data_IF_108229621913
#
_entry.id   IF_108229621913
#
_cell.length_a   1.000
_cell.length_b   1.000
_cell.length_c   1.000
_cell.angle_alpha   90.00
_cell.angle_beta   90.00
_cell.angle_gamma   90.00
#
_symmetry.space_group_name_H-M   'P 1'
#
loop_
_entity.id
_entity.type
_entity.pdbx_description
1 polymer ?
#
# COMPACT_ATOMS: atom_id res chain seq x y z
N UNK A 1 15.02 21.88 22.15
CA UNK A 1 15.47 20.82 20.59
C UNK A 1 13.87 20.30 19.93
N UNK A 2 13.34 21.26 19.53
CA UNK A 2 12.48 21.04 18.52
C UNK A 2 12.24 19.69 17.57
N UNK A 3 13.42 19.23 17.26
CA UNK A 3 13.70 17.87 16.51
C UNK A 3 13.56 16.71 17.53
N UNK A 4 13.97 16.54 18.94
CA UNK A 4 13.75 15.71 19.68
C UNK A 4 12.63 15.50 20.25
N UNK A 5 11.51 16.99 20.26
CA UNK A 5 10.30 16.88 20.73
C UNK A 5 9.37 15.93 19.20
N UNK A 6 10.10 16.08 18.44
CA UNK A 6 9.14 15.79 16.93
C UNK A 6 9.31 14.38 16.91
N UNK A 7 10.86 13.48 17.46
CA UNK A 7 10.79 12.46 17.53
C UNK A 7 10.16 11.56 18.85
N UNK A 8 10.03 12.49 19.53
CA UNK A 8 9.02 11.80 20.72
C UNK A 8 7.71 11.63 20.85
N UNK A 9 7.22 12.46 19.47
CA UNK A 9 5.68 12.16 19.32
C UNK A 9 5.55 11.37 17.91
N UNK A 10 6.62 10.64 17.63
CA UNK A 10 6.41 9.63 16.57
C UNK A 10 6.21 8.42 17.91
N UNK A 11 5.78 7.47 17.93
CA UNK A 11 5.36 6.14 18.47
C UNK A 11 5.28 5.36 17.43
N UNK A 12 5.43 3.66 18.42
CA UNK A 12 4.98 2.93 17.43
C UNK A 12 3.31 2.65 17.34
N UNK A 13 2.60 2.20 15.90
CA UNK A 13 1.76 2.40 15.25
C UNK A 13 1.28 0.55 15.16
N UNK A 14 0.00 0.53 15.33
CA UNK A 14 -0.17 -1.19 15.07
C UNK A 14 -1.72 -0.63 14.10
N UNK A 15 -1.41 -1.46 13.09
CA UNK A 15 -2.60 -1.97 11.93
C UNK A 15 -3.37 -3.16 11.64
N UNK A 16 -4.65 -3.23 12.42
CA UNK A 16 -5.10 -4.31 12.18
C UNK A 16 -4.68 -5.48 12.91
N UNK A 17 -4.19 -6.32 13.18
CA UNK A 17 -3.70 -7.53 14.33
C UNK A 17 -2.46 -7.97 14.01
N UNK A 18 -1.61 -8.14 13.40
CA UNK A 18 -0.25 -8.29 13.37
C UNK A 18 0.68 -6.87 13.02
N UNK A 19 0.55 -6.49 12.34
CA UNK A 19 0.83 -5.18 11.48
C UNK A 19 1.69 -3.97 12.21
N UNK A 20 2.78 -3.90 12.79
CA UNK A 20 3.45 -2.46 13.16
C UNK A 20 4.02 -1.65 12.33
N UNK A 21 4.25 0.10 12.58
CA UNK A 21 4.88 0.86 12.10
C UNK A 21 5.57 1.28 13.18
N UNK A 22 6.88 0.75 13.05
CA UNK A 22 7.87 1.16 14.48
C UNK A 22 8.87 2.41 14.19
N UNK A 23 9.66 3.71 14.82
CA UNK A 23 10.31 4.15 13.92
C UNK A 23 11.46 3.76 14.82
N UNK A 24 12.71 4.20 13.79
CA UNK A 24 13.98 3.29 13.94
C UNK A 24 14.61 3.60 15.35
N UNK A 25 14.21 4.77 16.12
CA UNK A 25 14.31 4.99 17.48
C UNK A 25 13.59 4.06 18.47
N UNK A 26 12.59 3.84 18.29
CA UNK A 26 11.78 2.73 18.88
C UNK A 26 12.18 1.53 19.10
N UNK A 27 11.84 0.33 20.18
CA UNK A 27 11.87 -0.71 20.23
C UNK A 27 10.29 -1.12 19.90
N UNK A 28 10.39 -2.24 19.24
CA UNK A 28 9.37 -2.75 18.65
C UNK A 28 8.58 -3.29 20.38
N UNK A 29 6.82 -2.82 20.14
CA UNK A 29 6.44 -3.40 21.26
C UNK A 29 5.60 -4.49 21.67
N UNK A 30 5.80 -5.16 20.05
CA UNK A 30 5.37 -7.08 20.40
C UNK A 30 6.42 -7.11 19.13
N UNK A 31 7.55 -7.93 19.48
CA UNK A 31 8.78 -8.23 18.91
C UNK A 31 8.50 -9.15 18.13
N UNK A 32 7.67 -10.26 18.18
CA UNK A 32 7.22 -11.65 17.23
C UNK A 32 6.26 -10.64 16.32
N UNK A 33 5.36 -9.67 16.13
CA UNK A 33 4.49 -9.43 15.57
C UNK A 33 5.25 -8.72 14.09
N UNK A 34 4.56 -8.36 13.22
CA UNK A 34 4.84 -8.08 11.77
C UNK A 34 5.35 -6.43 12.00
N UNK A 35 6.89 -6.38 12.23
CA UNK A 35 7.39 -4.87 12.20
C UNK A 35 7.85 -4.42 11.32
N UNK A 36 7.35 -3.30 10.56
CA UNK A 36 7.82 -2.74 9.76
C UNK A 36 8.68 -1.23 9.82
N UNK A 37 10.15 -1.36 9.68
CA UNK A 37 10.49 0.26 10.00
C UNK A 37 10.46 0.91 9.41
N UNK A 38 9.98 2.27 9.84
CA UNK A 38 9.87 3.68 8.92
C UNK A 38 9.96 5.06 9.65
N UNK A 39 11.38 5.48 9.52
CA UNK A 39 11.13 6.76 10.03
C UNK A 39 10.31 7.89 9.28
N UNK A 40 9.87 9.21 10.07
CA UNK A 40 8.75 9.85 9.63
C UNK A 40 10.01 10.78 8.72
N UNK A 41 9.63 11.09 7.37
CA UNK A 41 10.52 11.78 6.86
C UNK A 41 10.07 12.37 5.38
N UNK A 42 10.82 12.51 4.50
CA UNK A 42 10.59 13.41 2.70
C UNK A 42 9.46 12.61 2.43
N UNK A 43 9.35 10.99 2.74
CA UNK A 43 8.35 10.52 1.85
C UNK A 43 7.23 10.54 2.15
N UNK A 44 6.16 10.15 1.05
CA UNK A 44 5.02 10.42 1.34
C UNK A 44 4.16 9.21 2.16
N UNK A 45 3.30 9.18 2.92
CA UNK A 45 3.05 7.71 3.37
C UNK A 45 3.92 7.66 4.78
N UNK A 46 3.37 8.21 5.85
CA UNK A 46 4.37 7.35 7.48
C UNK A 46 3.59 6.34 8.13
N UNK A 47 1.91 6.48 7.11
CA UNK A 47 1.07 5.03 8.37
C UNK A 47 0.23 6.27 8.76
N UNK A 48 0.49 7.53 9.04
CA UNK A 48 -0.39 8.03 9.95
C UNK A 48 -1.69 8.74 9.19
N UNK A 49 -1.62 8.46 7.69
CA UNK A 49 -2.41 9.19 6.90
C UNK A 49 -3.68 8.03 6.93
N UNK A 50 -5.34 8.80 7.14
CA UNK A 50 -6.18 7.88 7.05
C UNK A 50 -6.20 6.91 5.51
N UNK A 51 -5.74 7.50 4.42
CA UNK A 51 -5.37 6.87 3.37
C UNK A 51 -4.72 5.49 3.37
N UNK A 52 -3.44 5.56 4.15
CA UNK A 52 -2.39 4.91 4.36
C UNK A 52 -2.73 4.02 5.26
N UNK A 53 -3.46 4.26 6.34
CA UNK A 53 -3.49 3.35 7.41
C UNK A 53 -5.08 2.08 6.96
N UNK A 54 -5.61 2.98 6.25
CA UNK A 54 -6.91 1.96 5.67
C UNK A 54 -6.55 0.67 4.55
N UNK A 55 -5.22 1.26 4.00
CA UNK A 55 -4.74 0.07 2.88
C UNK A 55 -3.78 -0.78 4.00
N UNK A 56 -3.15 -0.44 4.88
CA UNK A 56 -2.36 -1.06 6.10
C UNK A 56 -2.97 -2.88 6.65
N UNK A 57 -4.23 -1.87 7.29
CA UNK A 57 -5.53 -2.44 7.78
C UNK A 57 -6.07 -3.80 6.88
N UNK A 58 -5.78 -2.93 5.04
CA UNK A 58 -6.67 -4.14 4.71
C UNK A 58 -5.66 -5.72 3.51
N UNK A 59 -4.53 -5.17 3.98
CA UNK A 59 -3.04 -6.00 3.37
C UNK A 59 -2.89 -6.81 4.69
N UNK A 60 -3.10 -6.50 5.99
CA UNK A 60 -2.97 -7.36 7.18
C UNK A 60 -4.21 -7.93 7.38
N UNK A 61 -5.32 -7.94 6.85
CA UNK A 61 -6.25 -9.23 6.57
C UNK A 61 -6.27 -10.19 5.34
N UNK A 62 -5.77 -9.63 4.39
CA UNK A 62 -4.90 -10.49 3.22
C UNK A 62 -4.24 -11.92 3.53
N UNK A 63 -4.55 -13.09 2.92
CA UNK A 63 -3.84 -14.31 2.94
C UNK A 63 -2.93 -14.19 1.93
N UNK A 64 -1.45 -13.01 2.63
CA UNK A 64 -0.57 -13.04 1.45
C UNK A 64 0.55 -14.10 0.97
N UNK A 65 0.16 -15.41 1.96
CA UNK A 65 1.50 -16.01 1.78
C UNK A 65 1.56 -16.89 0.51
N UNK A 66 3.10 -16.34 -0.39
CA UNK A 66 3.14 -17.24 -1.63
C UNK A 66 2.59 -16.03 -3.02
N UNK A 67 1.41 -14.59 -2.34
CA UNK A 67 0.80 -14.01 -3.54
C UNK A 67 2.15 -13.26 -4.05
N UNK A 68 1.57 -12.69 -5.05
CA UNK A 68 1.97 -11.33 -5.80
C UNK A 68 1.58 -10.39 -5.50
N UNK A 69 2.51 -9.03 -5.13
CA UNK A 69 1.37 -7.97 -4.90
C UNK A 69 2.37 -6.81 -5.66
N UNK A 70 1.03 -6.09 -6.12
CA UNK A 70 1.09 -4.34 -7.10
C UNK A 70 1.11 -3.61 -6.35
N UNK A 71 1.97 -2.44 -5.83
CA UNK A 71 1.70 -1.06 -5.52
C UNK A 71 2.00 -0.01 -6.59
N UNK A 72 0.57 0.43 -6.72
CA UNK A 72 0.42 1.48 -7.98
C UNK A 72 0.53 2.28 -7.72
N UNK A 73 1.75 3.28 -7.81
CA UNK A 73 1.94 4.93 -6.70
C UNK A 73 2.46 4.53 -5.77
N UNK A 74 3.08 3.85 -5.79
CA UNK A 74 4.44 3.23 -4.04
C UNK A 74 4.62 4.36 -3.33
N UNK A 75 4.96 5.42 -3.74
CA UNK A 75 5.56 6.72 -2.77
C UNK A 75 6.90 5.83 -2.47
N UNK A 76 6.68 5.93 -0.97
CA UNK A 76 7.64 5.49 0.23
C UNK A 76 8.06 3.67 0.02
N UNK A 77 6.79 3.37 -0.84
CA UNK A 77 7.05 1.62 -1.07
C UNK A 77 6.14 0.82 0.31
N UNK A 78 5.80 1.75 1.55
CA UNK A 78 5.20 1.17 2.50
C UNK A 78 4.09 -0.23 2.27
N UNK A 79 3.15 0.74 1.65
CA UNK A 79 2.08 -0.72 1.16
C UNK A 79 3.04 -2.12 0.55
N UNK A 80 3.80 -1.76 -0.31
CA UNK A 80 4.66 -3.10 -0.18
C UNK A 80 5.50 -3.67 0.31
N UNK A 81 5.81 -3.19 0.97
CA UNK A 81 7.02 -3.58 2.10
C UNK A 81 6.60 -4.16 3.14
N UNK A 82 4.92 -3.77 3.77
CA UNK A 82 4.28 -3.93 4.60
C UNK A 82 3.43 -5.79 4.00
N UNK A 83 3.18 -5.42 2.64
CA UNK A 83 2.66 -6.62 2.16
C UNK A 83 3.61 -7.72 1.73
N UNK A 84 4.94 -7.23 1.87
CA UNK A 84 6.52 -8.61 1.82
C UNK A 84 6.39 -8.78 3.04
N UNK A 85 6.19 -8.17 4.08
CA UNK A 85 6.89 -8.60 5.60
C UNK A 85 5.64 -9.27 6.01
N UNK A 86 4.33 -9.26 5.39
CA UNK A 86 3.15 -10.39 5.62
C UNK A 86 3.05 -11.48 4.98
N UNK A 87 4.04 -12.06 4.39
CA UNK A 87 4.11 -13.15 3.94
C UNK A 87 4.02 -13.17 1.77
N UNK A 88 3.79 -12.07 1.50
CA UNK A 88 3.69 -12.14 -0.25
C UNK A 88 5.00 -12.54 -0.80
N UNK A 89 5.41 -13.34 -1.78
CA UNK A 89 6.52 -13.73 -2.15
C UNK A 89 7.17 -12.74 -2.87
N UNK A 90 6.48 -11.84 -3.65
CA UNK A 90 7.02 -10.66 -4.56
C UNK A 90 6.35 -9.67 -4.56
N UNK A 91 7.01 -8.43 -4.68
CA UNK A 91 5.82 -7.16 -5.12
C UNK A 91 6.68 -6.43 -6.09
N UNK A 92 5.80 -5.70 -6.52
CA UNK A 92 6.26 -4.56 -8.00
C UNK A 92 5.90 -3.39 -7.46
N UNK A 93 6.23 -2.49 -7.37
CA UNK A 93 6.17 -0.82 -7.44
C UNK A 93 6.82 0.03 -8.36
N UNK A 94 5.35 0.58 -8.45
CA UNK A 94 5.50 2.05 -9.91
C UNK A 94 4.92 3.07 -9.43
N UNK A 95 5.69 4.19 -9.84
CA UNK A 95 5.55 5.52 -9.48
C UNK A 95 6.50 6.74 -10.80
N UNK A 96 5.33 7.90 -10.79
CA UNK A 96 5.83 8.50 -11.57
C UNK A 96 7.29 9.26 -11.71
N UNK A 97 7.19 9.54 -10.02
CA UNK A 97 8.23 10.12 -9.47
C UNK A 97 9.58 9.20 -9.32
N UNK A 98 10.87 9.49 -9.73
CA UNK A 98 11.69 8.92 -9.70
C UNK A 98 12.76 8.62 -7.84
N UNK A 99 12.34 10.04 -7.11
CA UNK A 99 12.57 10.04 -5.78
C UNK A 99 11.96 9.05 -4.94
N UNK A 100 10.27 8.67 -5.49
CA UNK A 100 9.61 7.86 -4.69
C UNK A 100 10.26 6.39 -4.76
N UNK A 101 10.58 6.09 -6.36
CA UNK A 101 11.42 4.66 -6.67
C UNK A 101 12.89 4.65 -5.60
N UNK A 102 14.05 5.94 -5.72
CA UNK A 102 14.74 5.71 -4.79
C UNK A 102 14.36 5.27 -3.11
N UNK A 103 13.12 6.35 -3.05
CA UNK A 103 12.80 6.05 -1.29
C UNK A 103 12.13 4.37 -0.75
N UNK A 104 11.31 3.93 -2.01
CA UNK A 104 10.91 2.57 -1.87
C UNK A 104 12.47 1.28 -1.71
N UNK A 105 13.05 2.14 -2.43
CA UNK A 105 13.81 0.78 -2.11
C UNK A 105 15.13 0.88 -1.18
N UNK A 106 15.16 2.59 -0.70
CA UNK A 106 15.97 2.07 0.86
C UNK A 106 15.17 2.19 1.89
N UNK A 107 14.03 2.01 2.18
CA UNK A 107 13.01 1.51 2.84
C UNK A 107 13.19 -0.07 2.78
N UNK A 108 12.78 -0.02 2.04
CA UNK A 108 12.93 -1.73 1.56
C UNK A 108 14.69 -2.70 2.48
N UNK A 109 15.11 -1.77 1.73
CA UNK A 109 16.68 -2.05 2.58
C UNK A 109 16.60 -2.37 3.91
N UNK A 110 16.23 -1.46 4.53
CA UNK A 110 16.29 -1.04 5.50
C UNK A 110 15.52 -2.19 6.42
N UNK A 111 14.05 -2.90 6.01
CA UNK A 111 13.55 -3.81 6.29
C UNK A 111 14.05 -5.16 6.17
N UNK A 112 15.56 -5.11 5.53
CA UNK A 112 15.65 -6.75 5.24
C UNK A 112 15.04 -7.14 3.93
N UNK A 113 14.52 -6.49 3.28
CA UNK A 113 14.03 -7.09 1.71
C UNK A 113 14.92 -7.06 0.48
N UNK A 114 15.45 -8.58 0.65
CA UNK A 114 15.99 -8.96 -0.84
C UNK A 114 15.65 -7.88 -2.01
N UNK A 115 16.76 -7.33 -2.60
CA UNK A 115 16.38 -6.76 -3.67
C UNK A 115 15.41 -7.60 -4.91
N UNK A 116 15.56 -8.63 -5.02
CA UNK A 116 15.14 -9.08 -6.26
C UNK A 116 13.87 -9.86 -5.34
N UNK A 117 13.13 -9.48 -4.27
CA UNK A 117 11.77 -9.98 -4.22
C UNK A 117 10.38 -8.36 -4.24
N UNK A 118 11.59 -7.17 -4.82
CA UNK A 118 10.72 -6.14 -5.07
C UNK A 118 11.58 -5.14 -5.88
N UNK A 119 10.93 -5.42 -7.42
CA UNK A 119 10.79 -4.70 -8.48
C UNK A 119 10.37 -3.29 -8.02
N UNK A 120 11.03 -1.96 -8.96
CA UNK A 120 10.76 -0.88 -8.95
C UNK A 120 10.45 0.11 -10.51
N UNK A 121 9.34 0.56 -10.59
CA UNK A 121 9.88 0.74 -12.38
C UNK A 121 8.56 2.27 -12.32
N UNK A 122 8.83 2.89 -13.33
CA UNK A 122 8.36 3.54 -13.89
C UNK A 122 7.02 2.99 -14.67
N UNK A 123 5.98 3.70 -14.93
CA UNK A 123 4.81 3.49 -15.40
C UNK A 123 5.47 3.04 -16.79
N UNK A 124 5.82 3.35 -17.78
CA UNK A 124 5.94 2.76 -18.91
C UNK A 124 6.74 1.90 -19.01
N UNK A 125 7.41 1.30 -17.79
CA UNK A 125 8.69 0.22 -18.23
C UNK A 125 7.84 -0.96 -17.18
N UNK A 126 6.85 -0.86 -16.66
CA UNK A 126 5.99 -1.87 -16.08
C UNK A 126 5.84 -3.07 -16.73
N UNK A 127 6.01 -4.04 -16.41
CA UNK A 127 5.95 -5.16 -17.36
C UNK A 127 4.24 -6.01 -17.13
N UNK A 128 3.96 -5.78 -17.94
CA UNK A 128 2.34 -6.83 -18.17
C UNK A 128 2.15 -7.88 -17.82
N UNK A 129 1.90 -7.66 -16.40
CA UNK A 129 1.92 -9.45 -16.07
C UNK A 129 1.09 -8.90 -14.74
N UNK A 130 -0.32 -9.37 -14.67
CA UNK A 130 -1.40 -9.38 -13.42
C UNK A 130 -0.65 -9.75 -12.06
N UNK A 131 -0.97 -9.42 -11.08
CA UNK A 131 -0.86 -9.79 -9.87
C UNK A 131 -1.82 -10.70 -9.22
N UNK A 132 -1.47 -11.68 -7.96
CA UNK A 132 -2.90 -11.57 -6.95
C UNK A 132 -3.36 -10.30 -6.06
N UNK A 133 -2.86 -9.63 -5.93
CA UNK A 133 -2.96 -8.51 -4.72
C UNK A 133 -2.60 -7.04 -5.56
N UNK A 134 -3.76 -6.08 -5.88
CA UNK A 134 -3.01 -4.76 -6.23
C UNK A 134 -3.67 -3.69 -4.75
N UNK A 135 -2.10 -3.05 -5.18
CA UNK A 135 -3.14 -1.44 -3.99
C UNK A 135 -2.63 -0.22 -4.90
N UNK A 136 -4.07 0.46 -4.73
CA UNK A 136 -3.13 1.52 -5.13
C UNK A 136 -3.80 2.66 -4.20
N UNK A 137 -2.88 3.78 -3.82
CA UNK A 137 -3.04 4.87 -2.73
C UNK A 137 -2.94 6.02 -4.00
N UNK A 138 -3.72 6.44 -4.02
CA UNK A 138 -3.51 7.74 -4.94
C UNK A 138 -4.48 8.46 -5.69
N UNK A 139 -5.10 9.52 -6.11
CA UNK A 139 -5.95 10.53 -6.45
C UNK A 139 -7.63 9.60 -6.76
N UNK A 140 -8.60 10.30 -6.73
CA UNK A 140 -9.81 9.81 -7.19
C UNK A 140 -9.31 9.67 -9.00
N UNK A 141 -8.82 10.94 -9.35
CA UNK A 141 -9.28 11.07 -10.79
C UNK A 141 -8.55 10.12 -11.44
N UNK A 142 -7.13 10.13 -11.31
CA UNK A 142 -6.56 8.94 -11.80
C UNK A 142 -6.63 7.62 -11.73
N UNK A 143 -7.29 7.55 -10.46
CA UNK A 143 -8.78 5.93 -10.33
C UNK A 143 -9.27 5.59 -11.36
N UNK A 144 -10.12 6.69 -11.39
CA UNK A 144 -11.10 6.87 -12.36
C UNK A 144 -10.36 6.52 -13.71
N UNK A 145 -9.55 7.28 -14.23
CA UNK A 145 -9.19 7.20 -15.78
C UNK A 145 -8.22 6.30 -16.00
N UNK A 146 -7.27 5.81 -15.33
CA UNK A 146 -6.52 4.55 -15.04
C UNK A 146 -7.27 2.80 -14.85
N UNK A 147 -8.85 3.09 -14.51
CA UNK A 147 -9.38 1.87 -14.66
C UNK A 147 -9.60 0.91 -15.30
N UNK A 148 -9.13 1.00 -16.64
CA UNK A 148 -8.90 -0.22 -17.38
C UNK A 148 -6.94 -0.92 -17.06
N UNK A 149 -6.56 0.19 -17.24
CA UNK A 149 -5.39 0.16 -16.46
C UNK A 149 -5.06 -1.08 -15.23
N UNK A 150 -5.33 -0.63 -14.31
CA UNK A 150 -5.47 -1.44 -13.40
C UNK A 150 -6.38 -2.51 -12.97
N UNK A 151 -7.34 -2.57 -13.50
CA UNK A 151 -8.10 -3.68 -13.63
C UNK A 151 -7.34 -4.71 -14.71
N UNK A 152 -6.26 -4.13 -15.53
CA UNK A 152 -5.65 -5.74 -16.37
C UNK A 152 -4.64 -6.33 -15.55
N UNK A 153 -4.85 -5.63 -14.53
CA UNK A 153 -2.80 -5.85 -13.60
C UNK A 153 -3.26 -6.69 -12.48
N UNK A 154 -4.73 -6.95 -12.23
CA UNK A 154 -5.56 -7.49 -11.38
C UNK A 154 -5.64 -9.03 -11.80
N UNK A 155 -5.16 -10.17 -11.56
CA UNK A 155 -5.31 -11.76 -11.86
C UNK A 155 -7.06 -11.73 -11.82
N UNK A 156 -7.61 -12.52 -12.53
CA UNK A 156 -8.96 -13.11 -12.13
C UNK A 156 -9.00 -13.60 -11.11
N UNK A 157 -10.09 -12.97 -10.17
CA UNK A 157 -10.09 -13.99 -9.03
C UNK A 157 -8.83 -13.13 -7.90
N UNK A 158 -8.19 -12.07 -8.47
CA UNK A 158 -7.38 -11.38 -7.76
C UNK A 158 -7.90 -10.74 -6.87
N UNK A 159 -7.13 -9.66 -5.88
CA UNK A 159 -8.41 -8.47 -4.91
C UNK A 159 -7.00 -7.29 -5.58
N UNK A 160 -7.83 -6.53 -5.23
CA UNK A 160 -7.98 -4.83 -5.46
C UNK A 160 -8.17 -4.44 -3.98
N UNK A 161 -7.32 -3.32 -3.49
CA UNK A 161 -7.79 -2.21 -3.09
C UNK A 161 -7.43 -1.10 -3.67
N UNK A 162 -8.17 0.53 -3.06
CA UNK A 162 -8.12 1.48 -3.81
C UNK A 162 -8.27 2.73 -2.56
N UNK A 163 -7.49 3.29 -2.45
CA UNK A 163 -7.40 4.51 -1.57
C UNK A 163 -7.04 5.98 -1.82
N UNK A 164 -7.29 6.74 -0.88
CA UNK A 164 -7.11 8.24 -1.72
C UNK A 164 -7.70 8.92 -2.01
N UNK A 165 -9.59 8.28 -1.33
CA UNK A 165 -10.23 8.63 -2.46
C UNK A 165 -11.70 9.66 -1.16
N UNK A 166 -11.56 10.66 -1.31
CA UNK A 166 -12.32 11.54 -0.49
C UNK A 166 -14.09 10.66 -0.48
N UNK A 167 -14.97 10.96 0.80
CA UNK A 167 -16.24 9.70 0.96
C UNK A 167 -16.38 10.71 -0.38
N UNK A 168 -17.04 11.79 -0.71
CA UNK A 168 -17.71 12.07 -1.79
C UNK A 168 -17.93 12.12 -3.00
N UNK A 169 -16.45 11.36 -3.31
CA UNK A 169 -15.63 10.79 -5.11
C UNK A 169 -16.27 9.09 -5.03
N UNK A 170 -16.84 8.42 -3.53
CA UNK A 170 -16.59 6.93 -3.60
C UNK A 170 -17.57 6.31 -4.60
N UNK A 171 -18.70 7.02 -4.82
CA UNK A 171 -20.00 6.02 -6.25
C UNK A 171 -18.73 6.10 -7.19
N UNK A 172 -17.88 7.83 -7.96
CA UNK A 172 -17.20 7.63 -8.73
C UNK A 172 -16.47 6.68 -8.93
N UNK A 173 -15.57 6.46 -8.31
CA UNK A 173 -14.81 5.11 -8.52
C UNK A 173 -15.36 3.68 -8.18
N UNK A 174 -16.13 3.82 -7.23
CA UNK A 174 -17.14 2.59 -7.27
C UNK A 174 -17.51 2.34 -8.67
N UNK A 175 -18.29 3.19 -9.77
CA UNK A 175 -18.62 3.32 -10.98
C UNK A 175 -17.64 2.55 -11.89
N UNK A 176 -16.47 3.01 -12.14
CA UNK A 176 -15.55 2.64 -13.00
C UNK A 176 -14.95 1.18 -12.14
N UNK A 177 -15.14 0.53 -11.28
CA UNK A 177 -14.93 -0.84 -10.99
C UNK A 177 -15.58 -2.03 -10.89
N UNK A 178 -17.17 -1.24 -10.94
CA UNK A 178 -17.96 -1.94 -10.19
C UNK A 178 -18.15 -3.59 -11.61
N UNK A 179 -18.23 -3.16 -12.34
CA UNK A 179 -18.36 -4.06 -13.64
C UNK A 179 -17.47 -5.38 -14.10
N UNK A 180 -16.48 -5.00 -13.26
CA UNK A 180 -15.17 -5.65 -13.22
C UNK A 180 -14.73 -6.45 -12.03
N UNK A 181 -15.35 -6.15 -11.42
CA UNK A 181 -14.70 -6.50 -9.83
C UNK A 181 -16.42 -7.19 -8.83
N UNK A 182 -16.08 -7.66 -8.15
CA UNK A 182 -16.94 -7.87 -7.00
C UNK A 182 -16.47 -7.25 -5.46
N UNK A 183 -17.40 -6.06 -5.73
CA UNK A 183 -16.74 -4.95 -4.64
C UNK A 183 -17.27 -5.20 -3.17
N UNK A 184 -16.48 -4.98 -2.24
CA UNK A 184 -17.04 -4.65 -0.46
C UNK A 184 -17.61 -3.83 -0.76
N UNK A 185 -18.08 -3.76 0.71
CA UNK A 185 -18.89 -2.46 1.45
C UNK A 185 -17.52 -1.47 1.41
N UNK A 186 -17.76 -0.19 1.00
CA UNK A 186 -17.00 0.86 1.38
C UNK A 186 -15.96 1.28 3.23
N UNK A 187 -15.27 0.88 2.77
CA UNK A 187 -14.38 1.34 4.52
C UNK A 187 -14.02 3.08 4.40
N UNK A 188 -14.07 3.13 5.60
CA UNK A 188 -14.19 5.20 6.14
C UNK A 188 -13.24 5.25 7.45
N UNK A 189 -12.74 6.00 7.42
CA UNK A 189 -11.64 6.98 8.01
C UNK A 189 -11.57 8.18 7.88
N UNK A 190 -11.83 9.54 9.00
CA UNK A 190 -11.74 10.34 8.80
C UNK A 190 -11.95 11.56 7.43
N UNK A 191 -13.15 10.74 6.76
CA UNK A 191 -13.60 11.25 5.63
C UNK A 191 -13.08 11.10 4.21
N UNK A 192 -11.85 9.89 4.53
CA UNK A 192 -11.56 8.87 3.89
C UNK A 192 -11.98 7.69 3.52
N UNK A 193 -12.07 7.10 2.17
CA UNK A 193 -12.33 5.61 2.19
C UNK A 193 -11.62 5.06 1.52
N UNK A 194 -11.55 3.26 1.78
CA UNK A 194 -11.01 2.42 0.87
C UNK A 194 -12.60 1.97 0.39
N UNK A 195 -12.00 1.31 -1.16
CA UNK A 195 -12.53 0.64 -2.03
C UNK A 195 -12.01 -0.89 -2.56
N UNK A 196 -12.44 -1.94 -1.99
CA UNK A 196 -11.74 -3.40 -2.20
C UNK A 196 -13.02 -4.12 -2.84
N UNK A 197 -12.32 -5.23 -3.48
CA UNK A 197 -12.90 -5.90 -4.03
C UNK A 197 -12.14 -7.64 -4.45
N UNK A 198 -13.07 -8.16 -5.25
CA UNK A 198 -12.33 -9.56 -6.06
C UNK A 198 -12.71 -9.27 -7.71
N UNK A 199 -11.31 -9.59 -8.46
CA UNK A 199 -11.56 -9.71 -9.68
C UNK A 199 -12.57 -10.46 -10.50
N UNK A 200 -13.41 -10.31 -11.26
CA UNK A 200 -14.69 -11.00 -11.41
C UNK A 200 -13.67 -12.05 -12.55
N UNK A 201 -14.50 -13.79 -12.88
CA UNK A 201 -13.65 -14.20 -12.96
C UNK A 201 -14.09 -14.87 -14.82
#
# INVERSE_FOLDING_TARGET
DWERSWMDNFQPMRFGRRLWIVPSWHAAPEPDAVNLLLDPGLAFGTGTHPTTALCLEWLDAQPLHGQSLLDFGCGSGILAIAGLLLGAEHAVGTDIDTQALDASRDNAERNGIPQERFALYLPEQLPEQPADVVVANILAGPLVSLAPRITSLVKPGGHLALSGILAEQADEVRAAYNHAFELDPTADKDGWVRISGVRRT
#
